data_IF_650692779987
#
_entry.id   IF_650692779987
#
_cell.length_a   1.000
_cell.length_b   1.000
_cell.length_c   1.000
_cell.angle_alpha   90.00
_cell.angle_beta   90.00
_cell.angle_gamma   90.00
#
_symmetry.space_group_name_H-M   'P 1'
#
loop_
_entity.id
_entity.type
_entity.pdbx_description
1 polymer ?
#
# COMPACT_ATOMS: atom_id res chain seq x y z
N UNK A 1 6.40 7.63 5.02
CA UNK A 1 5.93 7.89 6.46
C UNK A 1 7.03 7.60 7.60
N UNK A 2 7.47 8.70 8.66
CA UNK A 2 8.56 8.94 9.61
C UNK A 2 8.38 7.26 10.26
N UNK A 3 7.70 6.23 10.56
CA UNK A 3 8.31 5.34 10.73
C UNK A 3 9.85 4.10 9.96
N UNK A 4 9.97 4.50 8.44
CA UNK A 4 10.61 3.87 7.70
C UNK A 4 12.01 4.66 7.76
N UNK A 5 12.29 5.87 8.05
CA UNK A 5 12.95 7.11 7.70
C UNK A 5 14.32 6.60 7.90
N UNK A 6 14.62 5.74 9.31
CA UNK A 6 15.73 5.20 10.04
C UNK A 6 16.26 4.16 8.98
N UNK A 7 14.91 3.13 8.31
CA UNK A 7 15.88 1.78 7.51
C UNK A 7 16.33 2.38 6.14
N UNK A 8 15.81 3.24 6.10
CA UNK A 8 15.92 4.55 4.77
C UNK A 8 17.42 4.73 4.55
N UNK A 9 17.68 5.53 5.71
CA UNK A 9 18.95 6.53 5.64
C UNK A 9 20.17 5.66 6.01
N UNK A 10 19.97 3.76 6.93
CA UNK A 10 20.97 3.15 7.22
C UNK A 10 20.89 2.12 5.36
N UNK A 11 20.15 2.39 4.80
CA UNK A 11 20.24 1.16 3.63
C UNK A 11 20.88 2.70 2.97
N UNK A 12 20.90 3.67 2.42
CA UNK A 12 21.38 4.29 1.45
C UNK A 12 22.77 4.91 2.39
N UNK A 13 22.90 4.96 3.50
CA UNK A 13 24.52 4.67 4.15
C UNK A 13 25.52 4.08 3.57
N UNK A 14 24.97 2.11 3.44
CA UNK A 14 25.04 1.13 2.98
C UNK A 14 25.92 1.39 1.65
N UNK A 15 25.09 1.74 1.05
CA UNK A 15 25.47 1.88 -0.73
C UNK A 15 26.18 3.19 -0.92
N UNK A 16 26.48 4.00 -0.23
CA UNK A 16 27.02 5.49 -0.43
C UNK A 16 28.32 5.59 -0.25
N UNK A 17 29.01 4.21 0.43
CA UNK A 17 30.38 4.11 0.57
C UNK A 17 31.19 4.78 -0.20
N UNK A 18 30.88 4.55 -1.79
CA UNK A 18 32.39 4.86 -2.73
C UNK A 18 31.97 6.31 -3.17
N UNK A 19 30.60 6.54 -2.56
CA UNK A 19 30.18 8.11 -3.33
C UNK A 19 30.41 9.66 -2.94
N UNK A 20 31.39 9.26 -1.79
CA UNK A 20 31.68 10.73 -1.47
C UNK A 20 30.73 11.56 -0.69
N UNK A 21 29.30 10.87 -0.65
CA UNK A 21 28.19 11.70 0.11
C UNK A 21 27.77 11.74 1.48
N UNK A 22 27.34 12.34 1.97
CA UNK A 22 27.10 12.17 3.65
C UNK A 22 26.05 12.79 3.38
N UNK A 23 25.04 11.69 4.39
CA UNK A 23 23.49 11.21 4.77
C UNK A 23 23.24 11.13 5.78
N UNK A 24 22.47 12.25 5.91
CA UNK A 24 21.77 13.12 7.61
C UNK A 24 20.26 13.04 7.85
N UNK A 25 20.26 12.82 8.82
CA UNK A 25 18.67 13.15 9.44
C UNK A 25 18.61 14.60 9.30
N UNK A 26 17.70 14.92 8.48
CA UNK A 26 17.31 16.81 9.05
C UNK A 26 16.31 17.03 9.79
N UNK A 27 16.76 17.50 10.50
CA UNK A 27 15.33 18.30 11.85
C UNK A 27 14.42 18.92 10.90
N UNK A 28 13.29 18.49 10.43
CA UNK A 28 12.41 19.12 9.96
C UNK A 28 11.05 19.59 11.23
N UNK A 29 11.29 20.41 11.45
CA UNK A 29 10.71 21.59 12.19
C UNK A 29 8.94 21.32 11.20
N UNK A 30 8.31 20.38 11.22
CA UNK A 30 6.89 20.48 10.67
C UNK A 30 5.90 21.08 11.59
N UNK A 31 5.49 22.36 11.49
CA UNK A 31 4.68 22.93 12.46
C UNK A 31 3.46 23.03 12.25
N UNK A 32 2.77 21.49 11.15
CA UNK A 32 1.53 21.77 10.89
C UNK A 32 1.25 20.21 10.94
N UNK A 33 1.71 19.55 11.66
CA UNK A 33 0.90 17.94 11.91
C UNK A 33 -0.45 18.01 11.17
N UNK A 34 -0.84 17.24 10.05
CA UNK A 34 -2.08 16.92 9.69
C UNK A 34 -2.62 15.63 10.79
N UNK A 35 -3.32 15.53 11.48
CA UNK A 35 -4.10 14.91 12.28
C UNK A 35 -3.74 13.53 11.40
N UNK A 36 -2.81 12.30 12.13
CA UNK A 36 -2.69 11.02 11.84
C UNK A 36 -4.19 10.60 11.20
N UNK A 37 -4.94 10.45 11.96
CA UNK A 37 -5.90 9.16 11.53
C UNK A 37 -6.87 10.32 10.01
N UNK A 38 -6.61 11.63 10.16
CA UNK A 38 -7.77 12.66 9.39
C UNK A 38 -6.52 12.23 7.78
N UNK A 39 -5.18 12.18 7.60
CA UNK A 39 -4.48 11.69 6.63
C UNK A 39 -4.60 10.57 6.13
N UNK A 40 -4.81 9.22 7.00
CA UNK A 40 -4.80 8.07 6.81
C UNK A 40 -6.52 7.96 6.23
N UNK A 41 -7.63 8.18 6.44
CA UNK A 41 -8.69 8.28 5.72
C UNK A 41 -8.22 8.81 4.71
N UNK A 42 -7.81 10.13 4.70
CA UNK A 42 -7.47 10.83 2.82
C UNK A 42 -6.60 9.69 1.87
N UNK A 43 -5.43 8.81 2.41
CA UNK A 43 -4.74 7.79 1.50
C UNK A 43 -5.70 6.65 1.63
N UNK A 44 -7.04 6.10 2.50
CA UNK A 44 -7.54 5.08 2.02
C UNK A 44 -8.71 5.92 1.03
N UNK A 45 -9.39 6.99 1.04
CA UNK A 45 -10.11 7.54 0.00
C UNK A 45 -9.62 7.90 -1.38
N UNK A 46 -8.52 8.26 -0.92
CA UNK A 46 -7.83 8.02 -2.67
C UNK A 46 -7.24 7.07 -3.02
N UNK A 47 -7.25 5.73 -2.30
CA UNK A 47 -6.44 4.32 -2.67
C UNK A 47 -5.30 4.61 -2.85
N UNK A 48 -4.49 5.38 -2.48
CA UNK A 48 -2.94 5.80 -2.30
C UNK A 48 -2.40 5.09 -0.92
N UNK A 49 -2.15 3.87 -0.34
CA UNK A 49 -1.45 3.81 0.95
C UNK A 49 -0.04 4.35 0.43
N UNK A 50 0.49 4.23 2.22
CA UNK A 50 1.36 4.86 2.50
C UNK A 50 2.11 3.86 2.84
N UNK A 51 4.04 3.59 2.97
CA UNK A 51 4.71 2.85 3.17
C UNK A 51 5.22 2.60 4.77
N UNK A 52 4.82 2.26 5.84
CA UNK A 52 5.09 1.92 6.97
C UNK A 52 6.40 0.82 7.34
N UNK A 53 6.98 0.66 8.40
CA UNK A 53 7.75 -0.05 9.22
C UNK A 53 6.61 -1.30 8.80
N UNK A 54 5.42 -1.59 9.02
CA UNK A 54 4.58 -2.95 9.48
C UNK A 54 4.44 -3.55 7.99
N UNK A 55 4.52 -2.84 6.88
CA UNK A 55 3.95 -3.56 5.49
C UNK A 55 5.69 -3.19 4.57
N UNK A 56 6.30 -2.18 5.14
CA UNK A 56 7.82 -2.51 4.22
C UNK A 56 7.93 -3.89 4.16
N UNK A 57 8.84 -3.67 2.75
CA UNK A 57 9.36 -4.90 2.13
C UNK A 57 8.22 -6.01 2.21
N UNK A 58 6.92 -6.17 2.33
CA UNK A 58 6.16 -7.05 2.18
C UNK A 58 5.46 -6.90 0.64
N UNK A 59 5.44 -5.98 0.34
CA UNK A 59 4.38 -5.74 -0.92
C UNK A 59 5.16 -5.40 -2.31
N UNK A 60 4.71 -5.73 -3.58
CA UNK A 60 5.88 -5.27 -5.10
C UNK A 60 4.69 -3.71 -5.07
N UNK A 61 5.22 -2.92 -5.60
CA UNK A 61 4.58 -1.62 -5.64
C UNK A 61 2.94 -2.13 -6.74
N UNK A 62 3.29 -2.93 -7.07
CA UNK A 62 1.66 -3.22 -7.72
C UNK A 62 0.26 -4.01 -7.07
N UNK A 63 0.83 -4.35 -5.92
CA UNK A 63 0.02 -4.95 -4.93
C UNK A 63 0.07 -3.55 -4.38
N UNK A 64 0.84 -2.81 -3.91
CA UNK A 64 0.11 -1.29 -3.39
C UNK A 64 -1.02 -0.49 -4.38
N UNK A 65 -0.82 -0.78 -5.85
CA UNK A 65 -1.83 -0.17 -6.31
C UNK A 65 -0.99 1.10 -7.30
N UNK A 66 0.50 1.34 -7.03
CA UNK A 66 1.39 2.06 -7.43
C UNK A 66 1.37 2.55 -8.78
N UNK A 67 1.23 1.16 -10.06
CA UNK A 67 1.09 1.52 -11.44
C UNK A 67 -0.15 1.96 -11.75
N UNK A 68 -1.21 1.83 -10.85
CA UNK A 68 -2.16 3.24 -11.85
C UNK A 68 -2.64 4.47 -10.94
N UNK A 69 -1.79 4.87 -9.62
CA UNK A 69 -1.64 6.11 -9.55
C UNK A 69 -0.45 7.04 -9.52
N UNK A 70 0.26 6.28 -10.55
CA UNK A 70 1.49 7.53 -10.93
C UNK A 70 2.94 6.69 -10.41
N UNK A 71 2.20 6.21 -9.19
CA UNK A 71 3.73 6.34 -8.42
C UNK A 71 4.80 5.67 -9.00
N UNK A 72 4.99 4.76 -9.89
CA UNK A 72 5.73 4.05 -10.66
C UNK A 72 5.87 4.48 -12.17
N UNK A 73 6.69 5.54 -12.74
CA UNK A 73 7.19 5.65 -14.30
C UNK A 73 8.11 4.23 -15.16
N UNK A 74 7.20 3.97 -15.79
CA UNK A 74 7.76 2.87 -16.19
C UNK A 74 8.81 2.99 -17.79
N UNK A 75 8.96 4.31 -17.86
CA UNK A 75 9.79 5.56 -18.84
C UNK A 75 11.09 5.56 -18.56
N UNK A 76 11.35 5.69 -17.20
CA UNK A 76 12.25 5.90 -16.55
C UNK A 76 13.83 4.82 -17.06
N UNK A 77 14.80 5.17 -16.80
CA UNK A 77 16.17 4.62 -16.59
C UNK A 77 15.82 3.17 -16.32
N UNK A 78 17.28 2.50 -16.23
CA UNK A 78 17.22 1.50 -15.35
C UNK A 78 17.09 1.54 -13.94
N UNK A 79 17.01 0.67 -13.02
CA UNK A 79 16.77 0.55 -11.66
C UNK A 79 16.84 -1.11 -11.18
N UNK A 80 17.13 -0.93 -9.79
CA UNK A 80 17.32 -2.46 -9.09
C UNK A 80 15.72 -2.73 -8.56
N UNK A 81 15.88 -3.78 -9.49
CA UNK A 81 14.70 -4.68 -9.19
C UNK A 81 13.12 -4.45 -10.41
N UNK A 82 13.84 -3.25 -11.20
CA UNK A 82 12.76 -3.05 -12.56
C UNK A 82 12.47 -4.75 -12.81
N UNK A 83 13.18 -5.10 -13.18
CA UNK A 83 12.42 -6.72 -14.22
C UNK A 83 11.75 -7.15 -13.48
N UNK A 84 11.24 -7.66 -12.28
CA UNK A 84 9.94 -7.83 -11.30
C UNK A 84 8.75 -7.28 -12.00
N UNK A 85 9.06 -5.71 -11.27
CA UNK A 85 8.15 -4.66 -11.71
C UNK A 85 7.86 -4.93 -13.01
N UNK A 86 8.78 -4.51 -14.34
CA UNK A 86 8.35 -4.58 -15.36
C UNK A 86 7.29 -5.21 -15.62
N UNK A 87 8.10 -7.15 -15.43
CA UNK A 87 7.86 -8.08 -15.93
C UNK A 87 5.71 -8.50 -15.39
N UNK A 88 5.68 -7.58 -13.98
CA UNK A 88 4.11 -7.79 -13.82
C UNK A 88 3.63 -6.80 -14.87
N UNK A 89 3.80 -5.55 -14.81
CA UNK A 89 2.93 -4.70 -15.82
C UNK A 89 2.85 -5.20 -17.14
N UNK A 90 3.81 -5.85 -18.11
CA UNK A 90 3.67 -5.97 -19.21
C UNK A 90 3.31 -7.77 -19.83
N UNK A 91 3.55 -8.59 -18.52
CA UNK A 91 2.97 -10.18 -18.69
C UNK A 91 1.65 -10.49 -18.30
N UNK A 92 1.33 -9.88 -16.64
CA UNK A 92 0.20 -9.76 -15.75
C UNK A 92 -0.60 -8.70 -15.57
N UNK A 93 -0.30 -7.86 -16.65
CA UNK A 93 -1.47 -6.34 -15.90
C UNK A 93 -2.75 -6.83 -15.18
N UNK A 94 -3.01 -6.01 -14.20
CA UNK A 94 -4.13 -6.17 -13.75
C UNK A 94 -4.55 -6.89 -13.09
N UNK A 95 -3.39 -8.09 -12.52
CA UNK A 95 -4.14 -9.27 -11.12
C UNK A 95 -4.03 -9.19 -10.14
N UNK A 96 -3.61 -7.97 -9.76
CA UNK A 96 -3.97 -7.00 -8.29
C UNK A 96 -4.35 -5.43 -8.72
N UNK A 97 -5.19 -5.70 -7.54
CA UNK A 97 -5.59 -4.37 -7.21
C UNK A 97 -5.61 -4.04 -5.83
N UNK A 98 -5.86 -3.06 -5.54
CA UNK A 98 -6.20 -2.41 -3.75
C UNK A 98 -7.81 -2.10 -3.83
N UNK A 99 -8.30 -2.22 -2.82
CA UNK A 99 -10.04 -2.02 -2.19
C UNK A 99 -10.02 -1.28 -1.48
N UNK A 100 -10.76 -0.50 -1.46
CA UNK A 100 -11.50 0.21 0.02
C UNK A 100 -12.44 -0.51 0.16
N UNK A 101 -12.28 -0.85 1.19
CA UNK A 101 -13.55 -1.48 1.83
C UNK A 101 -14.05 -0.89 3.42
N UNK A 102 -14.88 -0.78 3.92
CA UNK A 102 -15.88 -0.28 4.59
C UNK A 102 -16.96 -1.65 5.43
N UNK A 103 -16.34 -1.57 7.11
CA UNK A 103 -17.07 -2.71 7.71
C UNK A 103 -17.25 -2.31 8.88
N UNK A 104 -18.16 -2.72 10.05
CA UNK A 104 -18.38 -2.16 11.59
C UNK A 104 -17.19 -3.04 12.10
N UNK A 105 -16.37 -4.00 11.78
CA UNK A 105 -15.40 -4.14 12.95
C UNK A 105 -13.82 -3.56 12.89
N UNK A 106 -13.53 -2.99 13.50
CA UNK A 106 -12.78 -1.63 13.81
C UNK A 106 -11.52 -2.98 14.35
N UNK A 107 -11.67 -3.88 15.30
CA UNK A 107 -10.12 -4.78 15.40
C UNK A 107 -9.46 -5.32 14.07
N UNK A 108 -9.68 -4.94 13.36
CA UNK A 108 -8.20 -5.10 12.34
C UNK A 108 -7.09 -4.77 12.12
N UNK A 109 -5.72 -5.48 11.57
CA UNK A 109 -4.23 -4.97 11.70
C UNK A 109 -3.82 -5.21 10.64
N UNK A 110 -2.33 -4.61 10.79
CA UNK A 110 -1.77 -4.64 9.41
C UNK A 110 -1.41 -5.49 8.94
N UNK A 111 -1.51 -6.57 7.53
CA UNK A 111 -0.76 -7.45 7.05
C UNK A 111 -1.99 -8.30 7.29
N UNK A 112 -2.97 -8.35 8.45
CA UNK A 112 -4.08 -9.49 8.96
C UNK A 112 -4.37 -9.80 7.15
N UNK A 113 -5.09 -10.96 7.18
CA UNK A 113 -5.36 -11.87 5.97
C UNK A 113 -7.13 -11.11 5.98
N UNK A 114 -7.70 -10.36 5.12
CA UNK A 114 -9.14 -10.81 5.15
C UNK A 114 -9.82 -11.40 4.47
N UNK A 115 -10.78 -11.53 4.99
CA UNK A 115 -11.34 -12.84 4.72
C UNK A 115 -13.29 -12.28 4.50
N UNK A 116 -14.11 -12.93 3.34
CA UNK A 116 -15.47 -12.56 3.58
C UNK A 116 -15.79 -13.87 2.84
N UNK A 117 -16.57 -14.63 4.07
CA UNK A 117 -17.50 -15.95 4.31
C UNK A 117 -16.51 -17.02 4.22
N UNK A 118 -15.76 -17.01 5.20
CA UNK A 118 -13.95 -17.43 5.17
C UNK A 118 -13.32 -17.81 3.74
N UNK A 119 -13.74 -16.90 2.88
CA UNK A 119 -12.81 -17.38 1.84
C UNK A 119 -11.52 -15.72 2.38
N UNK A 120 -10.56 -16.30 1.71
CA UNK A 120 -9.22 -15.15 1.49
C UNK A 120 -9.54 -14.00 0.49
N UNK A 121 -9.99 -12.49 0.55
CA UNK A 121 -9.90 -11.71 -0.28
C UNK A 121 -8.24 -11.10 -0.68
N UNK A 122 -7.78 -10.38 0.40
CA UNK A 122 -6.30 -10.03 0.56
C UNK A 122 -5.88 -9.90 1.47
N UNK A 123 -5.13 -9.03 1.83
CA UNK A 123 -4.41 -8.61 3.10
C UNK A 123 -4.54 -7.02 3.28
N UNK A 124 -4.45 -6.67 4.46
CA UNK A 124 -5.21 -5.36 5.17
C UNK A 124 -3.62 -4.77 4.81
N UNK A 125 -3.47 -3.59 4.32
CA UNK A 125 -2.23 -2.91 3.71
C UNK A 125 -1.94 -1.21 4.87
N UNK A 126 -3.93 -0.83 4.82
CA UNK A 126 -3.76 0.24 5.54
C UNK A 126 -5.10 0.02 6.02
N UNK A 127 -5.47 0.66 7.60
CA UNK A 127 -6.56 1.03 8.28
C UNK A 127 -7.18 2.11 8.78
N UNK A 128 -7.98 2.90 9.23
CA UNK A 128 -8.21 3.80 10.27
C UNK A 128 -10.18 3.59 10.16
N UNK A 129 -10.82 3.57 11.75
CA UNK A 129 -11.81 3.90 11.57
C UNK A 129 -12.99 3.13 11.07
N UNK A 130 -12.79 1.69 10.88
CA UNK A 130 -13.46 0.75 10.01
C UNK A 130 -13.37 0.88 8.40
N UNK A 131 -12.47 2.08 7.89
CA UNK A 131 -12.40 1.98 6.75
C UNK A 131 -11.23 0.89 6.23
N UNK A 132 -10.84 0.26 5.70
CA UNK A 132 -9.51 -0.40 5.20
C UNK A 132 -9.31 -0.27 4.00
N UNK A 133 -7.79 -0.24 3.48
CA UNK A 133 -7.37 -0.88 2.32
C UNK A 133 -6.62 -2.46 2.32
N UNK A 134 -7.56 -3.03 1.19
CA UNK A 134 -6.62 -4.22 1.08
C UNK A 134 -6.64 -4.33 0.00
N UNK A 135 -5.11 -5.33 -0.30
CA UNK A 135 -4.50 -5.66 -1.39
C UNK A 135 -4.84 -6.67 -1.58
N UNK A 136 -5.20 -7.32 -2.91
CA UNK A 136 -5.66 -8.53 -3.32
C UNK A 136 -5.50 -8.95 -5.01
N UNK A 137 -5.75 -10.09 -5.23
CA UNK A 137 -5.95 -10.34 -6.41
C UNK A 137 -7.15 -9.63 -6.90
N UNK A 138 -6.88 -9.23 -8.11
CA UNK A 138 -8.24 -8.28 -8.92
C UNK A 138 -9.77 -9.04 -8.82
N UNK A 139 -9.82 -10.79 -9.22
CA UNK A 139 -10.58 -11.39 -9.66
C UNK A 139 -11.86 -11.76 -8.05
N UNK A 140 -10.43 -11.72 -6.83
CA UNK A 140 -11.47 -12.29 -5.75
C UNK A 140 -12.25 -10.71 -5.21
N UNK A 141 -11.94 -9.62 -6.02
CA UNK A 141 -12.50 -8.27 -5.26
C UNK A 141 -13.79 -8.40 -5.96
N UNK A 142 -13.58 -8.88 -7.51
CA UNK A 142 -14.80 -8.86 -8.84
C UNK A 142 -16.09 -9.76 -8.14
N UNK A 143 -15.63 -10.72 -7.68
CA UNK A 143 -16.12 -11.91 -7.24
C UNK A 143 -16.89 -11.39 -6.17
N UNK A 144 -16.64 -10.23 -4.84
CA UNK A 144 -17.76 -9.80 -4.31
C UNK A 144 -18.15 -8.70 -4.36
N UNK A 145 -17.83 -8.20 -5.70
CA UNK A 145 -19.16 -7.16 -6.56
C UNK A 145 -20.18 -7.99 -6.28
N UNK A 146 -19.99 -8.75 -6.77
CA UNK A 146 -21.31 -9.83 -7.16
C UNK A 146 -22.11 -10.09 -6.30
N UNK A 147 -21.53 -10.60 -5.04
CA UNK A 147 -22.05 -11.19 -4.13
C UNK A 147 -21.83 -10.32 -2.57
N UNK A 148 -22.23 -9.04 -2.56
CA UNK A 148 -22.20 -7.86 -1.35
C UNK A 148 -23.35 -8.86 -0.46
N UNK A 149 -24.60 -9.40 -0.45
CA UNK A 149 -25.44 -9.63 -0.13
C UNK A 149 -25.33 -10.57 1.34
N UNK A 150 -25.38 -10.10 2.68
CA UNK A 150 -24.91 -10.89 3.51
C UNK A 150 -22.81 -11.03 3.62
N UNK A 151 -22.18 -9.72 3.40
CA UNK A 151 -20.85 -9.90 3.66
C UNK A 151 -20.20 -9.08 4.87
N UNK A 152 -21.42 -8.37 5.55
CA UNK A 152 -21.24 -7.29 6.41
C UNK A 152 -20.18 -6.07 5.92
N UNK A 153 -20.10 -5.78 4.73
CA UNK A 153 -19.41 -4.69 3.83
C UNK A 153 -20.24 -3.98 3.30
N UNK A 154 -20.28 -2.57 4.13
CA UNK A 154 -20.75 -1.54 3.84
C UNK A 154 -20.55 -0.93 2.58
N UNK A 155 -19.22 -0.40 1.82
CA UNK A 155 -18.75 -0.47 0.81
C UNK A 155 -18.19 -0.93 -0.15
N UNK A 156 -17.33 -0.67 -1.02
CA UNK A 156 -16.35 -1.67 -1.68
C UNK A 156 -16.02 -0.76 -3.22
N UNK A 157 -14.94 -0.50 -3.30
CA UNK A 157 -14.42 0.51 -3.96
C UNK A 157 -13.20 0.01 -4.69
N UNK A 158 -12.18 0.34 -5.68
CA UNK A 158 -11.68 -0.61 -6.51
C UNK A 158 -10.63 0.40 -7.42
N UNK A 159 -9.20 0.49 -7.18
CA UNK A 159 -8.51 1.32 -8.16
C UNK A 159 -8.89 1.08 -9.34
#
# INVERSE_FOLDING_TARGET
HQSVVKKLVDTLKKYSVFSKVSIEEGDENVSDYIDDEAWKSSMIDNLDPEIYSENSEKYTPQELGYDKNGRIDFKKGCFTGQEIIARMHYRSPGIFSIAKVEIDDTNKSFNEVFTVNDKKVGNIIEYVNGKYLVSGKTKNFESLKDNTENTGIKSLELN
#
